data_IF_950728696773
#
_entry.id   IF_950728696773
#
_cell.length_a   1.000
_cell.length_b   1.000
_cell.length_c   1.000
_cell.angle_alpha   90.00
_cell.angle_beta   90.00
_cell.angle_gamma   90.00
#
_symmetry.space_group_name_H-M   'P 1'
#
loop_
_entity.id
_entity.type
_entity.pdbx_description
1 polymer ?
#
# COMPACT_ATOMS: atom_id res chain seq x y z
N UNK A 1 17.81 7.25 -7.42
CA UNK A 1 16.81 7.56 -6.13
C UNK A 1 15.75 6.79 -6.31
N UNK A 2 15.29 6.11 -7.28
CA UNK A 2 14.02 5.62 -7.45
C UNK A 2 13.95 3.87 -7.15
N UNK A 3 15.35 3.75 -6.48
CA UNK A 3 15.63 1.95 -6.18
C UNK A 3 14.89 1.88 -4.89
N UNK A 4 14.46 2.53 -3.85
CA UNK A 4 14.15 2.46 -2.78
C UNK A 4 12.45 1.91 -3.06
N UNK A 5 11.85 2.78 -3.67
CA UNK A 5 9.94 2.36 -4.38
C UNK A 5 9.89 1.08 -4.67
N UNK A 6 11.09 0.68 -6.10
CA UNK A 6 10.81 -0.17 -6.66
C UNK A 6 11.30 -1.57 -5.96
N UNK A 7 12.09 -1.59 -5.43
CA UNK A 7 12.08 -2.88 -4.32
C UNK A 7 11.28 -3.15 -3.23
N UNK A 8 10.54 -2.24 -2.89
CA UNK A 8 9.34 -2.29 -1.64
C UNK A 8 8.40 -2.65 -2.37
N UNK A 9 8.06 -2.01 -3.82
CA UNK A 9 7.08 -2.85 -4.77
C UNK A 9 7.14 -4.10 -4.98
N UNK A 10 8.69 -4.59 -5.33
CA UNK A 10 8.62 -5.51 -6.16
C UNK A 10 8.96 -6.65 -4.89
N UNK A 11 8.99 -6.75 -3.65
CA UNK A 11 9.45 -7.58 -2.46
C UNK A 11 7.95 -7.42 -2.31
N UNK A 12 6.95 -6.48 -2.38
CA UNK A 12 5.54 -6.89 -2.31
C UNK A 12 4.52 -7.71 -3.33
N UNK A 13 5.06 -7.76 -4.23
CA UNK A 13 4.65 -8.70 -5.16
C UNK A 13 5.09 -10.17 -5.11
N UNK A 14 6.34 -10.59 -4.92
CA UNK A 14 7.02 -11.45 -4.51
C UNK A 14 6.31 -12.30 -3.22
N UNK A 15 6.06 -11.73 -2.24
CA UNK A 15 5.00 -12.08 -1.00
C UNK A 15 3.91 -11.87 -1.33
N UNK A 16 3.01 -11.75 -2.45
CA UNK A 16 1.88 -11.87 -2.69
C UNK A 16 0.61 -10.73 -2.06
N UNK A 17 1.46 -10.12 -1.55
CA UNK A 17 1.04 -8.58 -0.33
C UNK A 17 -0.87 -8.22 -1.06
N UNK A 18 -1.66 -8.56 -0.36
CA UNK A 18 -3.14 -8.05 -0.94
C UNK A 18 -2.85 -6.38 -0.90
N UNK A 19 -2.38 -5.81 0.54
CA UNK A 19 -3.07 -4.74 0.27
C UNK A 19 -1.38 -3.65 0.90
N UNK A 20 -1.49 -2.93 0.54
CA UNK A 20 -0.22 -1.82 0.93
C UNK A 20 -0.54 -0.83 1.63
N UNK A 21 -0.61 -1.20 3.42
CA UNK A 21 -1.30 0.06 4.46
C UNK A 21 -0.33 1.18 4.45
N UNK A 22 -0.89 2.38 4.11
CA UNK A 22 -0.26 3.88 4.45
C UNK A 22 -0.49 4.42 5.92
N UNK A 23 0.48 4.75 6.71
CA UNK A 23 -0.02 5.67 8.17
C UNK A 23 0.59 7.40 7.53
N UNK A 24 0.86 7.42 6.46
CA UNK A 24 1.42 9.13 6.24
C UNK A 24 0.64 9.17 4.38
N UNK A 25 0.04 10.09 4.75
CA UNK A 25 -0.34 10.83 3.23
C UNK A 25 0.56 11.08 2.07
N UNK A 26 2.03 11.91 2.68
CA UNK A 26 2.73 11.82 1.45
C UNK A 26 3.39 10.91 0.61
N UNK A 27 3.24 9.53 1.47
CA UNK A 27 3.66 8.54 1.34
C UNK A 27 2.48 7.80 0.39
N UNK A 28 1.53 8.09 0.84
CA UNK A 28 0.49 7.34 0.20
C UNK A 28 0.41 8.30 -1.39
N UNK A 29 0.48 9.30 -1.01
CA UNK A 29 0.57 10.12 -2.45
C UNK A 29 1.44 9.79 -3.30
N UNK A 30 2.43 9.63 -2.80
CA UNK A 30 4.08 9.01 -3.40
C UNK A 30 4.20 7.71 -4.26
N UNK A 31 3.27 6.87 -3.29
CA UNK A 31 3.44 5.52 -3.87
C UNK A 31 2.00 4.38 -4.28
N UNK A 32 0.61 5.12 -3.70
CA UNK A 32 -0.63 4.32 -3.98
C UNK A 32 -0.37 4.09 -5.74
N UNK A 33 -0.44 4.91 -6.33
CA UNK A 33 -0.97 4.68 -7.66
C UNK A 33 0.22 3.84 -8.22
N UNK A 34 1.36 3.65 -8.32
CA UNK A 34 2.73 2.62 -8.39
C UNK A 34 1.89 1.21 -7.46
N UNK A 35 1.96 1.23 -7.14
CA UNK A 35 1.05 -0.16 -5.98
C UNK A 35 -0.35 -0.80 -6.48
N UNK A 36 -1.15 0.02 -6.84
CA UNK A 36 -2.01 0.01 -7.38
C UNK A 36 -1.90 -0.88 -8.87
N UNK A 37 -1.12 -0.20 -9.61
CA UNK A 37 -0.92 -0.74 -10.82
C UNK A 37 0.48 -2.14 -10.84
N UNK A 38 0.15 -2.68 -9.77
CA UNK A 38 0.90 -3.68 -9.78
C UNK A 38 -0.12 -4.67 -8.67
N UNK A 39 -1.55 -4.53 -9.05
CA UNK A 39 -2.78 -5.01 -8.13
C UNK A 39 -2.33 -5.23 -6.93
N UNK A 40 -1.85 -4.73 -5.91
CA UNK A 40 -1.66 -4.66 -4.37
C UNK A 40 -2.72 -2.90 -4.29
N UNK A 41 -3.81 -3.47 -3.04
CA UNK A 41 -4.78 -2.27 -2.89
C UNK A 41 -4.05 -1.32 -2.16
N UNK A 42 -3.77 -0.38 -1.90
CA UNK A 42 -3.32 0.62 -1.38
C UNK A 42 -4.53 1.23 -0.37
N UNK A 43 -4.16 1.27 1.00
CA UNK A 43 -5.25 1.28 1.78
C UNK A 43 -4.63 2.36 2.95
N UNK A 44 -5.43 3.32 3.59
CA UNK A 44 -4.77 4.04 4.82
C UNK A 44 -5.06 3.63 6.16
N UNK A 45 -3.92 3.29 6.86
CA UNK A 45 -3.80 2.81 8.18
C UNK A 45 -6.06 3.21 9.07
N UNK A 46 -5.85 4.23 8.83
CA UNK A 46 -7.29 4.57 9.43
C UNK A 46 -8.73 3.49 9.00
N UNK A 47 -8.29 3.67 7.52
CA UNK A 47 -9.28 2.70 6.68
C UNK A 47 -9.40 0.72 7.34
N UNK A 48 -7.69 0.51 7.57
CA UNK A 48 -7.89 -0.99 7.97
C UNK A 48 -8.33 -0.82 9.10
N UNK A 49 -8.54 0.02 10.19
CA UNK A 49 -9.03 -0.52 11.62
C UNK A 49 -10.45 -0.38 11.29
N UNK A 50 -11.05 0.42 10.52
CA UNK A 50 -12.67 0.28 10.29
C UNK A 50 -12.63 -1.03 10.12
N UNK A 51 -12.22 -1.45 9.07
CA UNK A 51 -12.63 -2.84 8.12
C UNK A 51 -12.38 -4.00 9.27
N UNK A 52 -11.26 -4.35 10.15
CA UNK A 52 -10.88 -4.75 11.22
C UNK A 52 -12.39 -4.86 12.13
N UNK A 53 -12.95 -3.56 13.17
CA UNK A 53 -14.24 -3.49 13.39
C UNK A 53 -15.28 -3.68 12.66
N UNK A 54 -15.36 -4.25 11.30
CA UNK A 54 -16.81 -4.35 10.35
C UNK A 54 -17.38 -3.07 10.44
N UNK A 55 -16.76 -2.16 10.45
CA UNK A 55 -17.35 -0.74 9.82
C UNK A 55 -16.94 -1.15 8.36
N UNK A 56 -17.91 -0.09 7.28
CA UNK A 56 -18.21 0.30 6.11
C UNK A 56 -17.66 1.08 5.54
#
# INVERSE_FOLDING_TARGET
KNDVQKRNIDDMVEHEAEYCVFNCPACQNALATKVAKREIKPIHMIDLCRMAIGEK
#
